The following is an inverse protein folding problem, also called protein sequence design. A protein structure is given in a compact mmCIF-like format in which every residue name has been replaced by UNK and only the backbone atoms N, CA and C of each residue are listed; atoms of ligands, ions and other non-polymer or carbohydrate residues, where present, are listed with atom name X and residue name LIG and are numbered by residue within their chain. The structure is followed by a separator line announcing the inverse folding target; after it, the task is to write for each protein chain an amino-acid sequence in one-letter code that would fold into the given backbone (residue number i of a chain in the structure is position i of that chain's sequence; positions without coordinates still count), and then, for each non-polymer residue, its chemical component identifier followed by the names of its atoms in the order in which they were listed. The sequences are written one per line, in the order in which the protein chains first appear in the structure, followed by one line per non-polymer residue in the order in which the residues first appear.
data_IF_954021859790
#
_entry.id   IF_954021859790
#
_cell.length_a   1.000
_cell.length_b   1.000
_cell.length_c   1.000
_cell.angle_alpha   90.00
_cell.angle_beta   90.00
_cell.angle_gamma   90.00
#
_symmetry.space_group_name_H-M   'P 1'
#
loop_
_entity.id
_entity.type
_entity.pdbx_description
1 polymer ?
#
# COMPACT_ATOMS: atom_id res chain seq x y z
N UNK A 1 -61.50 13.52 -88.54
CA UNK A 1 -61.84 13.96 -86.82
C UNK A 1 -61.14 11.99 -85.75
N UNK A 2 -60.60 11.11 -86.15
CA UNK A 2 -60.27 10.00 -85.87
C UNK A 2 -58.57 10.22 -85.18
N UNK A 3 -57.98 10.77 -86.50
CA UNK A 3 -56.10 10.29 -86.46
C UNK A 3 -55.75 11.82 -85.34
N UNK A 4 -56.53 12.89 -85.13
CA UNK A 4 -55.82 13.40 -84.09
C UNK A 4 -55.74 13.38 -82.65
N UNK A 5 -57.03 12.72 -82.42
CA UNK A 5 -57.09 12.26 -80.99
C UNK A 5 -56.16 11.03 -80.53
N UNK A 6 -55.70 10.12 -81.77
CA UNK A 6 -55.21 9.25 -81.68
C UNK A 6 -53.43 9.26 -80.89
N UNK A 7 -52.64 10.64 -81.42
CA UNK A 7 -51.77 11.11 -81.65
C UNK A 7 -51.64 11.56 -80.33
N UNK A 8 -52.57 12.43 -79.60
CA UNK A 8 -52.65 12.71 -78.43
C UNK A 8 -52.65 11.73 -77.05
N UNK A 9 -53.43 10.82 -77.16
CA UNK A 9 -53.29 9.29 -76.51
C UNK A 9 -52.11 8.74 -76.77
N UNK A 10 -51.40 8.53 -77.79
CA UNK A 10 -49.97 7.87 -77.47
C UNK A 10 -49.42 9.15 -76.69
N UNK A 11 -49.04 10.41 -76.94
CA UNK A 11 -48.55 11.18 -75.90
C UNK A 11 -48.70 11.06 -74.75
N UNK A 12 -49.91 11.19 -74.04
CA UNK A 12 -50.55 10.62 -72.76
C UNK A 12 -49.87 9.62 -72.65
N UNK A 13 -49.82 8.64 -72.92
CA UNK A 13 -49.42 6.97 -72.30
C UNK A 13 -47.78 7.03 -72.13
N UNK A 14 -47.25 7.93 -73.24
CA UNK A 14 -45.47 7.97 -73.25
C UNK A 14 -45.45 8.85 -71.57
N UNK A 15 -45.75 9.88 -71.87
CA UNK A 15 -45.65 10.88 -70.73
C UNK A 15 -46.01 9.94 -69.46
N UNK A 16 -46.97 9.56 -68.91
CA UNK A 16 -47.70 8.48 -67.95
C UNK A 16 -46.06 7.36 -68.00
N UNK A 17 -45.57 6.95 -69.13
CA UNK A 17 -44.55 5.49 -68.69
C UNK A 17 -43.25 6.54 -68.22
N UNK A 18 -42.95 7.52 -68.84
CA UNK A 18 -41.82 8.24 -67.89
C UNK A 18 -42.02 9.02 -66.91
N UNK A 19 -43.22 9.51 -66.81
CA UNK A 19 -43.54 9.66 -65.05
C UNK A 19 -42.82 8.83 -64.35
N UNK A 20 -43.26 7.48 -64.45
CA UNK A 20 -43.36 5.94 -63.52
C UNK A 20 -42.38 5.50 -63.48
N UNK A 21 -41.21 5.47 -64.60
CA UNK A 21 -40.00 5.40 -64.98
C UNK A 21 -38.79 6.43 -63.85
N UNK A 22 -39.36 7.95 -63.79
CA UNK A 22 -38.53 8.75 -63.32
C UNK A 22 -39.18 8.54 -61.21
N UNK A 23 -40.11 8.13 -61.51
CA UNK A 23 -40.78 7.87 -60.10
C UNK A 23 -40.21 6.46 -58.82
N UNK A 24 -40.22 5.66 -60.16
CA UNK A 24 -39.12 4.23 -59.72
C UNK A 24 -38.08 4.64 -59.36
N UNK A 25 -37.38 5.28 -60.45
CA UNK A 25 -35.95 6.09 -59.89
C UNK A 25 -35.69 6.34 -58.74
N UNK A 26 -36.61 7.41 -58.58
CA UNK A 26 -36.74 8.07 -57.01
C UNK A 26 -37.30 7.01 -55.98
N UNK A 27 -37.71 6.51 -56.13
CA UNK A 27 -38.26 5.39 -55.22
C UNK A 27 -36.93 4.43 -54.81
N UNK A 28 -36.28 4.14 -55.83
CA UNK A 28 -34.72 3.21 -55.39
C UNK A 28 -34.17 3.79 -54.76
N UNK A 29 -33.99 4.92 -55.47
CA UNK A 29 -32.57 6.22 -54.72
C UNK A 29 -32.88 6.35 -53.05
N UNK A 30 -34.47 6.45 -52.95
CA UNK A 30 -34.60 6.69 -51.49
C UNK A 30 -34.75 5.25 -50.82
N UNK A 31 -35.02 4.30 -51.41
CA UNK A 31 -35.10 2.99 -50.51
C UNK A 31 -33.17 2.37 -50.21
N UNK A 32 -32.30 3.15 -50.92
CA UNK A 32 -31.24 2.64 -51.16
C UNK A 32 -30.32 3.45 -49.83
N UNK A 33 -31.13 5.02 -49.93
CA UNK A 33 -30.62 5.42 -48.75
C UNK A 33 -31.05 5.76 -47.62
N UNK A 34 -31.99 5.05 -47.64
CA UNK A 34 -33.06 4.22 -46.13
C UNK A 34 -31.86 3.07 -45.55
N UNK A 35 -31.54 2.35 -46.80
CA UNK A 35 -31.26 0.73 -46.19
C UNK A 35 -29.98 1.26 -45.68
N UNK A 36 -28.96 2.12 -46.26
CA UNK A 36 -27.40 2.57 -45.68
C UNK A 36 -27.72 3.10 -44.56
N UNK A 37 -28.48 3.77 -44.62
CA UNK A 37 -28.65 4.76 -42.83
C UNK A 37 -29.37 3.55 -41.79
N UNK A 38 -29.96 2.73 -42.74
CA UNK A 38 -30.24 1.28 -41.09
C UNK A 38 -29.40 0.71 -41.22
N UNK A 39 -28.46 0.07 -42.03
CA UNK A 39 -27.71 -0.81 -41.74
C UNK A 39 -26.18 -0.03 -41.30
N UNK A 40 -26.37 1.45 -41.12
CA UNK A 40 -25.08 1.74 -40.81
C UNK A 40 -25.49 2.26 -38.95
N UNK A 41 -26.75 2.31 -38.62
CA UNK A 41 -27.46 2.74 -37.25
C UNK A 41 -27.43 0.84 -36.56
N UNK A 42 -27.62 0.38 -37.23
CA UNK A 42 -27.33 -1.09 -36.69
C UNK A 42 -26.43 -1.75 -36.55
N UNK A 43 -24.82 -1.10 -36.92
CA UNK A 43 -23.37 -1.71 -36.83
C UNK A 43 -23.04 -0.30 -35.89
N UNK A 44 -23.73 0.83 -35.52
CA UNK A 44 -23.11 1.24 -34.21
C UNK A 44 -23.90 1.30 -33.50
N UNK A 45 -25.02 0.63 -32.94
CA UNK A 45 -26.19 -0.15 -32.28
C UNK A 45 -25.14 -1.72 -31.65
N UNK A 46 -24.73 -2.77 -32.80
CA UNK A 46 -24.01 -3.30 -32.12
C UNK A 46 -22.99 -3.39 -31.65
N UNK A 47 -21.84 -2.23 -31.84
CA UNK A 47 -20.96 -1.58 -31.77
C UNK A 47 -20.79 -0.85 -30.04
N UNK A 48 -21.88 -0.45 -30.16
CA UNK A 48 -22.79 0.42 -28.68
C UNK A 48 -22.48 -0.78 -27.36
N UNK A 49 -23.51 -1.84 -28.24
CA UNK A 49 -23.87 -3.12 -26.97
C UNK A 49 -22.57 -4.21 -26.58
N UNK A 50 -21.67 -4.38 -27.42
CA UNK A 50 -20.48 -4.21 -27.37
C UNK A 50 -19.42 -4.16 -26.20
N UNK A 51 -19.20 -2.48 -26.57
CA UNK A 51 -18.77 -1.74 -25.66
C UNK A 51 -19.26 -1.83 -24.09
N UNK A 52 -21.04 -1.54 -24.11
CA UNK A 52 -21.24 -1.48 -22.76
C UNK A 52 -20.76 -2.68 -22.63
N UNK A 53 -21.37 -4.20 -22.69
CA UNK A 53 -20.59 -5.54 -22.55
C UNK A 53 -19.39 -5.44 -21.90
N UNK A 54 -18.53 -5.07 -22.72
CA UNK A 54 -16.93 -5.18 -22.27
C UNK A 54 -16.71 -4.22 -20.90
N UNK A 55 -17.70 -3.05 -21.13
CA UNK A 55 -17.81 -1.87 -19.65
C UNK A 55 -18.32 -2.93 -18.43
N UNK A 56 -19.11 -3.51 -18.92
CA UNK A 56 -20.04 -4.30 -17.71
C UNK A 56 -19.19 -5.14 -17.20
N UNK A 57 -18.75 -5.94 -17.95
CA UNK A 57 -17.60 -7.45 -17.36
C UNK A 57 -16.43 -6.85 -16.78
N UNK A 58 -15.71 -5.61 -16.91
CA UNK A 58 -14.69 -4.83 -16.68
C UNK A 58 -14.89 -4.49 -14.76
N UNK A 59 -16.42 -3.82 -14.96
CA UNK A 59 -16.77 -2.90 -13.92
C UNK A 59 -17.18 -4.15 -12.64
N UNK A 60 -17.81 -5.55 -13.21
CA UNK A 60 -18.14 -6.52 -12.23
C UNK A 60 -16.34 -6.96 -11.90
N UNK A 61 -15.96 -7.18 -12.39
CA UNK A 61 -14.03 -7.73 -12.71
C UNK A 61 -13.17 -6.77 -11.36
N UNK A 62 -13.73 -5.55 -11.45
CA UNK A 62 -12.95 -4.93 -10.56
C UNK A 62 -13.59 -3.77 -9.34
N UNK A 63 -15.29 -3.77 -9.52
CA UNK A 63 -15.99 -3.49 -8.32
C UNK A 63 -15.88 -4.83 -6.90
N UNK A 64 -15.59 -5.72 -7.16
CA UNK A 64 -15.30 -6.47 -6.18
C UNK A 64 -14.37 -6.83 -5.48
N UNK A 65 -13.02 -6.03 -6.53
CA UNK A 65 -11.52 -6.03 -5.99
C UNK A 65 -11.32 -4.77 -5.06
N UNK A 66 -12.12 -3.56 -5.22
CA UNK A 66 -12.09 -2.58 -3.77
C UNK A 66 -12.32 -3.39 -2.46
N UNK A 67 -13.49 -4.13 -2.16
CA UNK A 67 -13.77 -4.69 -0.90
C UNK A 67 -12.57 -5.98 -0.71
N UNK A 68 -12.45 -6.95 -1.60
CA UNK A 68 -11.49 -7.68 -1.05
C UNK A 68 -9.81 -6.70 -0.81
N UNK A 69 -9.70 -5.99 -1.15
CA UNK A 69 -8.48 -5.17 -0.91
C UNK A 69 -8.48 -4.38 0.54
N UNK A 70 -9.32 -3.95 0.85
CA UNK A 70 -10.20 -2.98 2.03
C UNK A 70 -10.34 -4.37 3.72
N UNK A 71 -10.70 -5.48 2.93
CA UNK A 71 -10.66 -6.66 3.82
C UNK A 71 -9.15 -7.30 3.94
N UNK A 72 -8.35 -7.31 3.08
CA UNK A 72 -7.16 -7.55 3.29
C UNK A 72 -5.90 -6.55 4.01
N UNK A 73 -6.65 -5.30 3.83
CA UNK A 73 -5.83 -4.21 4.61
C UNK A 73 -5.97 -4.63 6.05
N UNK A 74 -7.42 -4.44 6.50
CA UNK A 74 -7.37 -4.77 7.87
C UNK A 74 -7.28 -5.69 8.25
N UNK A 75 -7.42 -6.89 7.83
CA UNK A 75 -6.75 -8.67 8.02
C UNK A 75 -5.21 -7.94 8.40
N UNK A 76 -4.20 -7.59 7.21
CA UNK A 76 -2.94 -7.00 7.60
C UNK A 76 -2.61 -6.77 8.57
N UNK A 77 -3.24 -5.09 9.13
CA UNK A 77 -2.96 -4.11 10.04
C UNK A 77 -3.40 -5.22 11.29
N UNK A 78 -4.77 -5.70 11.58
CA UNK A 78 -4.84 -6.45 12.52
C UNK A 78 -3.94 -7.58 13.05
N UNK A 79 -3.22 -8.37 12.67
CA UNK A 79 -1.87 -9.13 11.98
C UNK A 79 -1.03 -8.84 12.73
N UNK A 80 -1.16 -7.17 12.06
CA UNK A 80 0.30 -6.84 12.39
C UNK A 80 0.70 -6.09 14.35
N UNK A 81 -0.77 -5.39 14.12
CA UNK A 81 -1.67 -5.60 15.66
C UNK A 81 -1.24 -6.07 16.55
N UNK A 82 -1.53 -7.32 16.42
CA UNK A 82 -1.19 -8.78 17.39
C UNK A 82 0.26 -8.88 17.55
N UNK A 83 0.71 -9.03 16.36
CA UNK A 83 2.41 -9.36 16.88
C UNK A 83 3.07 -8.10 17.66
N UNK A 84 2.86 -7.09 17.36
CA UNK A 84 3.12 -6.07 17.67
C UNK A 84 3.00 -5.99 19.68
N UNK A 85 1.72 -6.14 20.10
CA UNK A 85 0.76 -6.53 21.39
C UNK A 85 1.81 -7.50 21.86
N UNK A 86 2.21 -8.60 20.87
CA UNK A 86 2.77 -9.74 21.54
C UNK A 86 4.17 -9.69 21.95
N UNK A 87 4.91 -8.63 20.77
CA UNK A 87 6.50 -8.25 20.81
C UNK A 87 6.12 -7.32 22.53
N UNK A 88 5.21 -6.48 22.52
CA UNK A 88 5.18 -5.84 23.77
C UNK A 88 5.24 -6.26 24.87
N UNK A 89 4.52 -6.90 24.74
CA UNK A 89 4.46 -7.83 26.62
C UNK A 89 5.79 -8.67 26.84
N UNK A 90 5.95 -9.89 25.64
CA UNK A 90 7.20 -10.07 26.09
C UNK A 90 8.44 -9.15 26.51
N UNK A 91 8.57 -8.11 25.62
CA UNK A 91 9.46 -7.30 26.23
C UNK A 91 9.59 -6.54 27.40
N UNK A 92 8.17 -6.56 27.50
CA UNK A 92 7.56 -5.54 28.93
C UNK A 92 7.88 -6.41 30.25
N UNK A 93 8.08 -7.72 29.91
CA UNK A 93 8.82 -7.96 31.46
C UNK A 93 10.14 -8.35 31.58
N UNK A 94 10.92 -7.81 30.62
CA UNK A 94 12.36 -7.22 30.31
C UNK A 94 12.99 -6.05 30.79
N UNK A 95 11.84 -5.57 30.73
CA UNK A 95 12.00 -3.42 30.86
C UNK A 95 11.69 -3.62 32.35
N UNK A 96 10.75 -4.14 33.28
CA UNK A 96 10.84 -3.95 34.43
C UNK A 96 11.57 -4.55 35.63
N UNK A 97 12.52 -5.66 35.05
CA UNK A 97 13.50 -5.80 35.51
C UNK A 97 15.15 -4.68 35.10
N UNK A 98 15.00 -4.06 34.61
CA UNK A 98 16.33 -2.84 34.28
C UNK A 98 16.36 -1.72 35.27
N UNK A 99 17.46 -1.79 36.04
CA UNK A 99 17.88 -0.76 36.91
C UNK A 99 18.84 0.09 36.37
N UNK A 100 18.60 1.17 37.01
CA UNK A 100 19.28 2.60 36.50
C UNK A 100 20.74 2.61 37.47
N UNK A 101 21.58 2.65 37.00
CA UNK A 101 22.98 2.66 37.58
C UNK A 101 24.06 4.37 37.41
N UNK A 102 24.27 4.66 38.02
CA UNK A 102 25.35 5.77 37.62
C UNK A 102 26.78 5.76 38.05
N UNK A 103 27.18 6.40 37.12
CA UNK A 103 28.69 5.71 36.84
C UNK A 103 29.14 7.03 37.03
N UNK A 104 30.71 7.54 38.33
CA UNK A 104 30.78 8.55 37.81
C UNK A 104 32.89 8.82 37.43
N UNK A 105 32.56 9.26 36.80
CA UNK A 105 34.18 9.45 36.30
C UNK A 105 34.89 10.67 37.38
N UNK A 106 36.42 10.30 37.14
CA UNK A 106 37.52 11.10 38.23
C UNK A 106 37.34 12.48 37.62
N UNK A 107 36.72 12.78 36.77
CA UNK A 107 36.98 14.22 35.70
C UNK A 107 35.65 14.53 35.87
N UNK A 108 34.66 14.33 36.95
CA UNK A 108 33.27 14.58 37.27
C UNK A 108 32.12 14.79 36.50
N UNK A 109 32.48 13.55 35.20
CA UNK A 109 31.88 13.12 34.28
C UNK A 109 30.92 12.15 34.98
N UNK A 110 29.25 12.47 35.11
CA UNK A 110 28.64 11.36 35.56
C UNK A 110 27.62 10.67 34.42
N UNK A 111 27.46 9.99 34.48
CA UNK A 111 26.77 9.06 33.38
C UNK A 111 25.74 8.02 34.26
N UNK A 112 24.53 8.37 33.37
CA UNK A 112 23.34 7.21 34.04
C UNK A 112 22.87 5.89 32.95
N UNK A 113 23.20 4.79 33.13
CA UNK A 113 22.94 3.75 32.20
C UNK A 113 21.94 2.59 32.78
N UNK A 114 21.06 2.39 31.91
CA UNK A 114 20.04 1.18 31.96
C UNK A 114 21.03 -0.18 31.95
N UNK A 115 20.36 -1.13 32.61
CA UNK A 115 21.25 -2.03 32.69
C UNK A 115 20.47 -3.30 32.83
N UNK A 116 20.45 -4.51 32.96
CA UNK A 116 19.53 -5.64 33.33
C UNK A 116 20.19 -6.39 34.49
N UNK A 117 19.60 -6.53 35.68
CA UNK A 117 20.55 -7.12 37.21
C UNK A 117 21.48 -8.55 36.59
N UNK A 118 20.67 -9.42 35.33
CA UNK A 118 21.41 -10.13 35.12
C UNK A 118 22.83 -9.94 34.25
N UNK A 119 23.03 -9.00 33.78
CA UNK A 119 24.19 -8.26 33.15
C UNK A 119 25.46 -8.50 33.64
N UNK A 120 26.36 -8.70 33.31
CA UNK A 120 27.91 -9.13 33.57
C UNK A 120 28.27 -7.59 33.92
N UNK A 121 29.15 -7.21 34.42
CA UNK A 121 30.40 -6.28 34.35
C UNK A 121 31.16 -5.83 33.65
N UNK A 122 31.64 -6.58 32.72
CA UNK A 122 32.02 -6.77 31.29
C UNK A 122 30.94 -6.12 30.70
N UNK A 123 29.99 -6.50 30.54
CA UNK A 123 28.70 -5.77 29.45
C UNK A 123 28.59 -4.85 30.02
N UNK A 124 28.19 -4.30 31.51
CA UNK A 124 28.09 -2.63 31.68
C UNK A 124 29.41 -1.91 31.40
N UNK A 125 30.77 -2.39 31.52
CA UNK A 125 31.82 -1.62 31.16
C UNK A 125 31.42 -1.73 29.28
N UNK A 126 31.19 -2.29 28.71
CA UNK A 126 31.01 -1.96 27.58
C UNK A 126 29.74 -1.28 26.45
N UNK A 127 28.50 -1.00 27.68
CA UNK A 127 27.21 0.01 27.94
C UNK A 127 28.33 1.22 28.10
N UNK A 128 28.80 1.52 29.20
CA UNK A 128 29.38 3.00 29.45
C UNK A 128 30.89 3.35 28.08
N UNK A 129 31.22 1.96 27.74
CA UNK A 129 32.33 2.50 26.65
C UNK A 129 31.78 3.26 25.91
N UNK A 130 30.45 2.76 25.18
CA UNK A 130 29.63 3.47 23.87
C UNK A 130 29.15 4.68 24.27
N UNK A 131 28.98 5.24 25.51
CA UNK A 131 28.86 6.41 26.46
C UNK A 131 29.71 7.81 26.33
N UNK A 132 30.71 6.72 26.81
CA UNK A 132 31.89 7.71 27.62
C UNK A 132 32.83 7.69 25.94
N UNK A 133 32.95 6.60 25.48
CA UNK A 133 33.61 7.13 24.15
C UNK A 133 35.21 5.94 24.29
N UNK A 134 35.19 5.51 25.53
CA UNK A 134 36.94 4.83 26.12
C UNK A 134 36.32 3.17 25.63
N UNK A 135 37.35 2.58 25.91
CA UNK A 135 37.77 1.22 25.05
C UNK A 135 37.19 0.09 26.53
N UNK A 136 36.44 -0.59 26.60
CA UNK A 136 35.99 -1.09 28.09
C UNK A 136 37.08 -2.17 28.46
N UNK A 137 38.25 -2.18 27.97
CA UNK A 137 39.46 -3.04 28.77
C UNK A 137 40.25 -2.11 29.61
N UNK A 138 40.03 -0.76 29.39
CA UNK A 138 40.86 0.32 29.93
C UNK A 138 40.13 1.01 31.33
N UNK A 139 38.57 0.72 31.05
CA UNK A 139 37.42 0.68 32.45
C UNK A 139 37.23 -0.34 33.22
N UNK A 140 38.03 0.31 34.97
CA UNK A 140 37.76 -0.24 35.71
C UNK A 140 36.93 0.49 36.99
N UNK A 141 35.74 -0.37 37.36
CA UNK A 141 34.84 0.23 38.15
C UNK A 141 35.16 -0.40 39.77
N UNK A 142 35.12 0.69 40.18
CA UNK A 142 35.02 0.49 41.91
C UNK A 142 34.06 1.06 42.80
N UNK A 143 34.05 0.69 43.92
CA UNK A 143 33.46 1.38 44.88
C UNK A 143 33.82 0.86 46.09
N UNK A 144 34.97 2.16 46.59
CA UNK A 144 35.34 2.14 48.06
C UNK A 144 36.69 1.12 47.15
N UNK A 145 37.00 0.13 48.32
CA UNK A 145 38.54 -0.60 47.89
C UNK A 145 38.02 -1.72 46.64
N UNK A 146 36.75 -2.14 47.03
CA UNK A 146 36.12 -2.90 46.08
C UNK A 146 36.33 -2.73 44.70
N UNK A 147 36.96 -3.89 43.78
CA UNK A 147 37.20 -3.92 41.93
C UNK A 147 36.28 -5.13 41.29
N UNK A 148 35.21 -4.45 40.90
CA UNK A 148 34.37 -5.54 40.05
C UNK A 148 35.25 -5.98 39.60
N UNK A 149 34.86 -7.58 39.18
CA UNK A 149 35.24 -8.59 38.21
C UNK A 149 34.31 -8.34 37.02
N UNK A 150 34.88 -8.38 35.74
CA UNK A 150 33.68 -8.52 34.44
C UNK A 150 33.17 -9.82 33.96
N UNK A 151 33.15 -10.95 35.05
CA UNK A 151 32.69 -12.34 34.73
C UNK A 151 31.47 -12.68 35.54
N UNK A 152 31.78 -11.58 36.64
CA UNK A 152 30.39 -11.61 37.78
C UNK A 152 29.05 -10.85 37.28
N UNK A 153 27.81 -11.58 37.69
CA UNK A 153 26.88 -10.60 36.98
C UNK A 153 26.41 -9.20 38.57
N UNK A 154 25.68 -8.31 37.49
CA UNK A 154 25.58 -7.23 38.65
C UNK A 154 24.65 -7.70 40.19
N UNK A 155 23.64 -8.75 39.82
CA UNK A 155 22.59 -9.11 40.58
C UNK A 155 23.62 -9.88 41.77
N UNK A 156 24.84 -10.91 41.58
CA UNK A 156 25.79 -11.57 42.35
C UNK A 156 26.55 -10.32 43.09
N UNK A 157 26.72 -9.52 42.81
CA UNK A 157 27.14 -8.42 43.37
C UNK A 157 26.37 -7.43 44.52
N UNK A 158 25.07 -7.87 44.53
CA UNK A 158 24.06 -7.28 44.99
C UNK A 158 23.89 -5.40 44.64
N UNK A 159 23.95 -5.44 43.21
CA UNK A 159 23.82 -4.21 42.99
C UNK A 159 21.93 -3.56 42.42
N UNK A 160 21.65 -3.00 43.14
CA UNK A 160 20.26 -2.23 42.93
C UNK A 160 20.19 -1.05 42.23
N UNK A 161 19.19 -0.80 41.81
CA UNK A 161 18.47 0.70 41.51
C UNK A 161 19.19 1.77 42.12
N UNK A 162 19.60 2.56 41.52
CA UNK A 162 20.45 3.68 41.86
C UNK A 162 21.76 3.90 42.24
N UNK A 163 22.23 2.63 42.13
CA UNK A 163 23.91 1.91 42.54
C UNK A 163 24.44 3.02 41.94
N UNK A 164 25.86 3.85 42.14
CA UNK A 164 26.55 4.07 41.88
C UNK A 164 27.99 3.75 41.69
N UNK A 165 28.50 3.44 40.85
CA UNK A 165 30.05 3.43 40.11
C UNK A 165 31.11 4.06 40.56
N UNK A 166 32.59 4.22 40.90
CA UNK A 166 33.43 4.93 39.94
C UNK A 166 34.02 4.26 39.68
N UNK A 167 34.22 5.46 38.31
CA UNK A 167 34.80 4.77 37.17
C UNK A 167 36.29 5.22 37.23
N UNK A 168 37.74 4.58 37.14
CA UNK A 168 38.80 4.78 36.81
C UNK A 168 39.66 4.08 35.45
N UNK A 169 40.29 4.67 34.82
CA UNK A 169 40.77 3.92 34.02
C UNK A 169 42.74 3.39 33.92
N UNK A 170 42.95 2.41 33.73
CA UNK A 170 43.87 1.96 33.36
C UNK A 170 44.44 1.78 32.07
#
# INVERSE_FOLDING_TARGET
MASQTQGIQQLLAAEKRAAEKINEARKRKAQRLKQAKQEAQAEIEKYRVERERQFKEYEQKYLGKKEDIEMKIKQDTEDTIKKMEDSVVKNKQQIFEMIEITVNDRLGKKVRIKCNPNDTIGDLKKLIAAQTGTRFEKIVLKKWYTIYKDHITLQDYEIHDGFNFELYYQ
#
